data_IF_737205085862
#
_entry.id   IF_737205085862
#
_cell.length_a   1.000
_cell.length_b   1.000
_cell.length_c   1.000
_cell.angle_alpha   90.00
_cell.angle_beta   90.00
_cell.angle_gamma   90.00
#
_symmetry.space_group_name_H-M   'P 1'
#
loop_
_entity.id
_entity.type
_entity.pdbx_description
1 polymer ?
#
# COMPACT_ATOMS: atom_id res chain seq x y z
N UNK A 1 49.28 5.23 -35.33
CA UNK A 1 49.59 3.04 -34.93
C UNK A 1 48.15 3.16 -34.73
N UNK A 2 47.56 1.83 -35.24
CA UNK A 2 45.70 1.85 -34.79
C UNK A 2 45.98 1.33 -32.97
N UNK A 3 45.33 1.36 -31.96
CA UNK A 3 44.24 0.72 -31.32
C UNK A 3 42.93 1.15 -31.11
N UNK A 4 42.10 0.34 -31.87
CA UNK A 4 40.52 0.45 -32.07
C UNK A 4 39.80 1.39 -30.67
N UNK A 5 39.43 2.01 -31.42
CA UNK A 5 38.04 2.91 -31.17
C UNK A 5 36.79 1.75 -30.82
N UNK A 6 37.03 1.54 -29.52
CA UNK A 6 36.10 0.94 -28.74
C UNK A 6 35.75 1.34 -27.16
N UNK A 7 34.49 2.40 -27.15
CA UNK A 7 33.62 2.47 -25.92
C UNK A 7 32.25 3.67 -26.58
N UNK A 8 31.62 3.72 -27.23
CA UNK A 8 30.09 4.32 -27.13
C UNK A 8 30.09 4.36 -25.99
N UNK A 9 31.03 5.95 -25.43
CA UNK A 9 30.58 7.03 -24.06
C UNK A 9 29.47 8.08 -24.81
N UNK A 10 28.46 7.84 -23.93
CA UNK A 10 27.19 8.59 -23.88
C UNK A 10 26.14 9.17 -24.85
N UNK A 11 25.63 8.26 -24.74
CA UNK A 11 24.43 8.63 -24.87
C UNK A 11 22.65 8.57 -23.40
N UNK A 12 22.60 8.90 -22.51
CA UNK A 12 22.07 8.85 -21.55
C UNK A 12 20.05 8.54 -21.87
N UNK A 13 19.84 7.83 -21.87
CA UNK A 13 18.66 7.63 -22.40
C UNK A 13 17.28 7.60 -21.00
N UNK A 14 17.53 9.03 -20.95
CA UNK A 14 15.77 8.77 -19.55
C UNK A 14 14.45 8.45 -20.21
N UNK A 15 14.79 7.13 -20.64
CA UNK A 15 13.16 6.91 -20.45
C UNK A 15 12.80 6.41 -18.80
N UNK A 16 12.19 7.63 -18.80
CA UNK A 16 11.35 7.39 -17.32
C UNK A 16 10.76 6.46 -16.93
N UNK A 17 11.61 6.11 -15.66
CA UNK A 17 11.42 5.00 -14.96
C UNK A 17 10.28 4.55 -14.19
N UNK A 18 8.88 4.52 -14.84
CA UNK A 18 7.90 4.58 -13.94
C UNK A 18 7.78 4.31 -13.06
N UNK A 19 7.59 4.80 -11.54
CA UNK A 19 7.73 4.08 -10.31
C UNK A 19 6.53 3.30 -10.10
N UNK A 20 7.54 1.71 -9.68
CA UNK A 20 6.60 0.99 -9.66
C UNK A 20 6.15 0.49 -7.79
N UNK A 21 4.83 0.42 -7.18
CA UNK A 21 4.67 0.36 -6.07
C UNK A 21 5.16 -1.10 -5.74
N UNK A 22 6.01 -0.54 -4.32
CA UNK A 22 6.79 -1.86 -3.88
C UNK A 22 5.58 -2.30 -2.91
N UNK A 23 5.47 -3.76 -3.37
CA UNK A 23 4.38 -4.46 -2.40
C UNK A 23 5.01 -4.67 -0.63
N UNK A 24 4.88 -3.86 0.39
CA UNK A 24 5.05 -4.39 1.57
C UNK A 24 4.48 -5.83 2.17
N UNK A 25 5.32 -6.58 2.38
CA UNK A 25 4.61 -7.62 2.96
C UNK A 25 4.09 -7.52 4.41
N UNK A 26 3.00 -8.44 4.41
CA UNK A 26 2.02 -8.46 6.00
C UNK A 26 1.72 -6.80 6.59
N UNK A 27 1.79 -6.22 5.60
CA UNK A 27 0.60 -4.93 6.08
C UNK A 27 -0.36 -4.94 6.83
N UNK A 28 -0.94 -5.78 7.09
CA UNK A 28 -2.28 -5.90 7.59
C UNK A 28 -2.20 -6.25 9.01
N UNK A 29 -1.09 -6.54 9.49
CA UNK A 29 -0.67 -7.13 10.84
C UNK A 29 -0.24 -5.23 11.38
N UNK A 30 0.15 -4.48 10.94
CA UNK A 30 0.30 -3.19 11.21
C UNK A 30 -0.91 -2.59 12.23
N UNK A 31 -2.01 -3.74 11.65
CA UNK A 31 -3.23 -2.55 11.95
C UNK A 31 -3.92 -3.07 13.37
N UNK A 32 -3.44 -4.10 13.77
CA UNK A 32 -3.41 -4.74 15.32
C UNK A 32 -2.48 -4.05 16.73
N UNK A 33 -3.03 -3.70 17.18
CA UNK A 33 -1.95 -3.30 18.69
C UNK A 33 -2.55 -4.24 20.05
N UNK A 34 -1.16 -5.27 20.59
CA UNK A 34 -1.34 -5.81 21.76
C UNK A 34 -1.16 -4.61 22.81
N UNK A 35 -1.42 -5.21 24.01
CA UNK A 35 -1.62 -4.32 25.08
C UNK A 35 -0.96 -5.07 25.88
N UNK A 36 0.15 -5.18 26.67
CA UNK A 36 0.89 -5.88 27.48
C UNK A 36 -0.07 -7.34 28.56
N UNK A 37 -1.23 -7.22 28.77
CA UNK A 37 -2.44 -8.16 29.62
C UNK A 37 -2.35 -9.07 28.05
N UNK A 38 -2.06 -9.28 26.86
CA UNK A 38 -2.27 -9.92 25.90
C UNK A 38 -4.23 -9.44 25.35
N UNK A 39 -4.59 -8.37 25.85
CA UNK A 39 -5.40 -7.74 24.98
C UNK A 39 -5.61 -7.54 23.60
N UNK A 40 -6.03 -7.71 21.93
CA UNK A 40 -5.77 -7.25 20.72
C UNK A 40 -6.78 -6.29 20.25
N UNK A 41 -6.29 -5.47 20.53
CA UNK A 41 -7.30 -3.12 19.55
C UNK A 41 -7.08 -3.65 18.27
N UNK A 42 -8.21 -3.24 17.60
CA UNK A 42 -8.13 -3.58 16.29
C UNK A 42 -7.77 -1.67 16.11
N UNK A 43 -7.33 -1.03 15.39
CA UNK A 43 -6.58 0.21 15.29
C UNK A 43 -7.90 0.77 14.14
N UNK A 44 -8.33 -0.09 13.09
CA UNK A 44 -9.28 0.11 12.14
C UNK A 44 -10.87 -0.12 12.12
N UNK A 45 -11.43 0.71 11.18
CA UNK A 45 -13.02 -0.01 11.22
C UNK A 45 -12.98 -1.01 10.48
N UNK A 46 -14.09 -2.09 11.18
CA UNK A 46 -14.31 -3.18 9.69
C UNK A 46 -15.77 -2.24 8.91
N UNK A 47 -15.60 -3.41 7.70
CA UNK A 47 -16.57 -2.96 7.14
C UNK A 47 -17.73 -3.64 6.86
N UNK A 48 -18.93 -2.73 6.93
CA UNK A 48 -20.19 -3.22 7.72
C UNK A 48 -20.99 -4.02 6.63
N UNK A 49 -20.48 -4.36 5.36
CA UNK A 49 -21.17 -5.29 4.52
C UNK A 49 -21.33 -6.61 5.26
N UNK A 50 -21.97 -7.50 4.33
CA UNK A 50 -22.44 -8.67 4.64
C UNK A 50 -21.15 -9.17 3.58
N UNK A 51 -20.75 -9.13 2.57
CA UNK A 51 -20.19 -9.28 1.63
C UNK A 51 -18.55 -9.02 1.95
N UNK A 52 -18.45 -8.22 3.13
CA UNK A 52 -17.17 -7.82 3.61
C UNK A 52 -16.79 -8.47 5.29
N UNK A 53 -16.86 -9.48 5.32
CA UNK A 53 -17.14 -10.63 6.89
C UNK A 53 -15.81 -9.98 7.59
N UNK A 54 -15.81 -10.25 8.69
CA UNK A 54 -14.98 -10.16 9.75
C UNK A 54 -13.40 -10.18 9.50
N UNK A 55 -12.64 -9.11 9.41
CA UNK A 55 -11.39 -9.23 9.15
C UNK A 55 -11.02 -7.87 7.70
N UNK A 56 -11.97 -7.70 7.04
CA UNK A 56 -12.04 -6.53 6.12
C UNK A 56 -12.05 -4.91 6.81
N UNK A 57 -10.55 -4.27 6.81
CA UNK A 57 -10.35 -2.98 7.38
C UNK A 57 -10.79 -2.46 6.61
N UNK A 58 -11.27 -0.95 6.60
CA UNK A 58 -11.84 -0.28 6.01
C UNK A 58 -10.14 1.12 6.30
N UNK A 59 -9.50 1.67 4.78
CA UNK A 59 -8.87 2.27 4.66
C UNK A 59 -8.79 4.12 5.37
N UNK A 60 -8.49 4.43 6.28
CA UNK A 60 -8.60 5.52 6.58
C UNK A 60 -7.73 6.73 6.07
N UNK A 61 -8.49 7.31 5.24
CA UNK A 61 -7.87 8.36 4.79
C UNK A 61 -8.36 10.14 5.70
N UNK A 62 -8.15 11.02 5.66
CA UNK A 62 -8.61 12.34 6.26
C UNK A 62 -10.23 12.77 6.18
N UNK A 63 -10.72 12.55 4.79
CA UNK A 63 -11.84 12.88 4.35
C UNK A 63 -13.03 11.30 4.19
N UNK A 64 -12.63 10.36 4.24
CA UNK A 64 -13.38 8.89 4.04
C UNK A 64 -12.37 8.21 4.32
N UNK A 65 -13.35 6.78 4.96
CA UNK A 65 -13.28 5.20 5.26
C UNK A 65 -13.37 4.72 3.71
N UNK A 66 -12.91 3.98 2.83
CA UNK A 66 -12.92 3.24 1.64
C UNK A 66 -12.31 1.48 2.27
N UNK A 67 -13.36 1.06 2.26
CA UNK A 67 -13.21 -0.25 2.03
C UNK A 67 -12.82 -0.70 0.44
N UNK A 68 -11.49 -1.33 0.64
CA UNK A 68 -11.04 -2.21 -0.62
C UNK A 68 -11.49 -3.42 -1.18
N UNK A 69 -12.23 -4.12 -0.37
CA UNK A 69 -12.63 -5.09 -0.54
C UNK A 69 -14.02 -5.13 -1.76
N UNK A 70 -15.19 -4.20 -1.04
CA UNK A 70 -16.69 -4.18 -1.52
C UNK A 70 -16.44 -2.62 -2.69
N UNK A 71 -15.56 -1.91 -2.53
CA UNK A 71 -15.32 0.02 -2.96
C UNK A 71 -16.45 0.72 -2.02
N UNK A 72 -17.23 0.40 -1.44
CA UNK A 72 -17.87 1.40 -0.49
C UNK A 72 -17.18 2.41 0.23
N UNK A 73 -17.54 3.37 -0.06
CA UNK A 73 -16.63 4.75 0.25
C UNK A 73 -17.95 5.39 1.41
N UNK A 74 -17.09 5.53 2.55
CA UNK A 74 -17.98 6.98 3.84
C UNK A 74 -17.07 7.64 3.81
N UNK A 75 -18.03 9.17 3.64
CA UNK A 75 -17.46 10.31 3.78
C UNK A 75 -17.97 10.91 5.41
N UNK A 76 -17.04 11.49 5.46
CA UNK A 76 -17.11 12.18 7.17
C UNK A 76 -17.73 13.28 6.55
N UNK A 77 -18.71 13.79 7.42
CA UNK A 77 -19.34 15.41 7.20
C UNK A 77 -19.05 15.86 8.53
#
# INVERSE_FOLDING_TARGET
MQIFVKTLTGKMIILEIKHRHKKVKLAVLQFYKVDGTGKVQRLRKECPSVSCGPGTFMASHFDRHYCGKCGTTYVFK
#
